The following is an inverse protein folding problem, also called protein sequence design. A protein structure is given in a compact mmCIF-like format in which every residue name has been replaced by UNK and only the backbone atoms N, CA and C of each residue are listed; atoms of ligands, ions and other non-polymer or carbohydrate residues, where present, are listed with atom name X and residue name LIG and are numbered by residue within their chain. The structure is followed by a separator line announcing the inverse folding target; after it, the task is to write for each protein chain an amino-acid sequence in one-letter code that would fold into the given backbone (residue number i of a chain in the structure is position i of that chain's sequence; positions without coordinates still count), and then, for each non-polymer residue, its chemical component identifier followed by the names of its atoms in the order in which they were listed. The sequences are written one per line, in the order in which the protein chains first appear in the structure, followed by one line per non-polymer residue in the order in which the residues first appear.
data_IF_778734420827
#
_entry.id   IF_778734420827
#
_cell.length_a   1.000
_cell.length_b   1.000
_cell.length_c   1.000
_cell.angle_alpha   90.00
_cell.angle_beta   90.00
_cell.angle_gamma   90.00
#
_symmetry.space_group_name_H-M   'P 1'
#
loop_
_entity.id
_entity.type
_entity.pdbx_description
1 polymer ?
#
# COMPACT_ATOMS: atom_id res chain seq x y z
N UNK A 1 -6.27 -23.45 20.02
CA UNK A 1 -5.18 -22.29 20.04
C UNK A 1 -4.64 -23.28 18.64
N UNK A 2 -5.35 -21.90 17.41
CA UNK A 2 -5.00 -22.53 16.04
C UNK A 2 -3.40 -21.78 15.99
N UNK A 3 -2.23 -22.55 15.60
CA UNK A 3 -1.15 -22.14 15.03
C UNK A 3 -0.84 -22.82 14.14
N UNK A 4 -1.75 -23.30 13.36
CA UNK A 4 -1.88 -23.64 12.12
C UNK A 4 -1.77 -22.99 10.73
N UNK A 5 -1.87 -21.99 10.93
CA UNK A 5 -2.44 -20.80 9.60
C UNK A 5 -1.16 -20.90 8.93
N UNK A 6 -1.77 -21.83 7.10
CA UNK A 6 -0.56 -22.15 6.36
C UNK A 6 0.28 -21.31 6.02
N UNK A 7 -0.17 -19.60 5.91
CA UNK A 7 0.94 -18.61 5.57
C UNK A 7 2.27 -18.26 6.49
N UNK A 8 2.07 -19.56 7.59
CA UNK A 8 3.47 -19.63 8.50
C UNK A 8 4.39 -21.06 8.21
N UNK A 9 4.13 -21.06 7.20
CA UNK A 9 4.79 -22.53 7.14
C UNK A 9 5.96 -23.07 5.96
N UNK A 10 6.36 -21.76 5.45
CA UNK A 10 7.12 -21.29 4.92
C UNK A 10 9.23 -21.00 5.31
N UNK A 11 10.05 -21.64 4.61
CA UNK A 11 11.00 -20.99 5.54
C UNK A 11 11.28 -19.62 5.16
N UNK A 12 10.98 -18.48 5.97
CA UNK A 12 11.09 -17.18 6.03
C UNK A 12 12.54 -16.92 5.64
N UNK A 13 12.80 -16.33 4.13
CA UNK A 13 14.42 -15.51 4.48
C UNK A 13 14.06 -13.94 4.72
N UNK A 14 14.90 -13.56 5.38
CA UNK A 14 14.83 -11.79 5.74
C UNK A 14 14.97 -11.13 4.47
N UNK A 15 13.89 -10.75 3.75
CA UNK A 15 13.95 -10.02 2.16
C UNK A 15 14.82 -9.19 2.05
N UNK A 16 16.08 -8.29 2.61
CA UNK A 16 17.18 -7.76 2.47
C UNK A 16 18.55 -8.68 2.09
N UNK A 17 18.78 -9.63 3.07
CA UNK A 17 19.93 -10.24 2.66
C UNK A 17 20.20 -11.94 2.55
N UNK A 18 18.70 -12.79 2.87
CA UNK A 18 18.53 -13.60 2.49
C UNK A 18 18.44 -14.47 3.47
N UNK A 19 18.71 -14.21 4.84
CA UNK A 19 19.31 -15.55 5.88
C UNK A 19 17.69 -15.80 5.90
N UNK A 20 18.09 -16.72 6.84
CA UNK A 20 16.53 -17.79 7.18
C UNK A 20 16.52 -17.51 8.87
N UNK A 21 15.56 -17.44 8.91
CA UNK A 21 14.86 -16.67 10.14
C UNK A 21 14.26 -17.44 11.11
N UNK A 22 14.70 -17.76 12.11
CA UNK A 22 13.63 -19.13 12.89
C UNK A 22 12.34 -18.18 13.63
N UNK A 23 11.58 -18.53 12.80
CA UNK A 23 9.80 -17.65 13.99
C UNK A 23 10.20 -18.52 14.89
N UNK A 24 9.22 -17.23 15.88
CA UNK A 24 8.73 -18.10 16.98
C UNK A 24 10.14 -17.77 18.09
N UNK A 25 11.01 -17.51 17.98
CA UNK A 25 11.95 -17.13 18.87
C UNK A 25 12.36 -15.54 19.04
N UNK A 26 11.80 -14.44 18.54
CA UNK A 26 11.45 -13.51 18.85
C UNK A 26 13.23 -12.40 18.42
N UNK A 27 13.72 -13.21 16.97
CA UNK A 27 14.60 -12.80 16.57
C UNK A 27 14.55 -12.15 15.12
N UNK A 28 13.29 -12.26 14.88
CA UNK A 28 13.01 -11.80 13.36
C UNK A 28 11.83 -10.44 13.38
N UNK A 29 11.56 -9.69 12.21
CA UNK A 29 10.60 -8.73 12.48
C UNK A 29 9.99 -8.82 11.42
N UNK A 30 8.34 -8.60 11.47
CA UNK A 30 7.28 -8.87 10.47
C UNK A 30 7.10 -7.19 10.20
N UNK A 31 7.65 -7.00 9.19
CA UNK A 31 6.98 -5.19 8.56
C UNK A 31 5.85 -4.99 7.74
N UNK A 32 5.01 -4.40 8.31
CA UNK A 32 3.46 -4.31 7.73
C UNK A 32 3.88 -2.54 6.79
N UNK A 33 4.29 -2.59 5.65
CA UNK A 33 4.21 -1.16 5.20
C UNK A 33 2.18 -1.08 4.36
N UNK A 34 1.85 -0.03 5.17
CA UNK A 34 0.69 0.41 4.02
C UNK A 34 0.96 1.91 3.46
N UNK A 35 0.27 1.56 2.20
CA UNK A 35 0.50 3.17 1.78
C UNK A 35 -1.38 3.05 1.39
N UNK A 36 -1.55 4.99 1.55
CA UNK A 36 -2.84 5.05 0.92
C UNK A 36 -2.23 6.80 0.12
N UNK A 37 -3.36 6.17 -1.35
CA UNK A 37 -3.27 7.88 -1.74
C UNK A 37 -3.94 8.66 -1.33
N UNK A 38 -3.49 9.68 -1.44
CA UNK A 38 -4.66 11.35 -1.11
C UNK A 38 -5.66 10.93 -1.54
N UNK A 39 -6.64 10.66 -0.75
CA UNK A 39 -8.08 10.73 -0.76
C UNK A 39 -9.00 12.17 -0.89
N UNK A 40 -8.06 13.17 -0.88
CA UNK A 40 -8.53 14.27 -1.14
C UNK A 40 -9.04 14.72 -2.38
N UNK A 41 -10.26 15.05 -2.58
CA UNK A 41 -11.17 15.37 -3.89
C UNK A 41 -10.18 16.33 -4.77
N UNK A 42 -10.37 16.74 -5.92
CA UNK A 42 -10.04 17.86 -6.30
C UNK A 42 -10.72 19.08 -6.12
N UNK A 43 -9.89 20.10 -5.65
CA UNK A 43 -10.73 21.52 -5.57
C UNK A 43 -11.02 21.83 -6.73
N UNK A 44 -12.17 21.86 -6.95
CA UNK A 44 -13.20 22.39 -7.79
C UNK A 44 -12.97 23.71 -7.50
N UNK A 45 -12.50 25.07 -8.38
CA UNK A 45 -12.44 26.22 -8.60
C UNK A 45 -13.81 26.72 -9.19
N UNK A 46 -14.92 27.38 -8.46
CA UNK A 46 -15.95 27.61 -8.96
C UNK A 46 -16.12 29.00 -9.75
N UNK A 47 -14.87 29.88 -9.84
CA UNK A 47 -14.26 30.91 -10.76
C UNK A 47 -14.39 30.48 -12.05
N UNK A 48 -13.92 29.19 -12.64
CA UNK A 48 -13.71 28.61 -13.65
C UNK A 48 -14.64 27.94 -14.34
N UNK A 49 -16.08 28.41 -13.95
CA UNK A 49 -17.36 27.50 -14.66
C UNK A 49 -17.37 28.31 -15.96
N UNK A 50 -17.66 27.80 -16.72
CA UNK A 50 -18.55 28.47 -18.51
C UNK A 50 -19.74 27.83 -17.91
N UNK A 51 -20.60 28.95 -18.55
CA UNK A 51 -21.74 29.12 -18.43
C UNK A 51 -22.85 27.76 -18.76
N UNK A 52 -22.09 26.79 -19.08
CA UNK A 52 -22.58 25.46 -19.34
C UNK A 52 -22.33 24.39 -18.24
N UNK A 53 -22.69 24.45 -17.58
CA UNK A 53 -22.67 23.69 -15.95
C UNK A 53 -23.01 21.78 -16.55
N UNK A 54 -23.72 21.33 -17.54
CA UNK A 54 -24.02 20.68 -18.01
C UNK A 54 -23.19 19.72 -18.79
N UNK A 55 -22.36 20.62 -19.65
CA UNK A 55 -21.11 20.11 -20.17
C UNK A 55 -19.84 19.34 -19.61
N UNK A 56 -19.63 20.75 -18.53
CA UNK A 56 -18.93 20.10 -17.28
C UNK A 56 -18.66 18.94 -16.70
N UNK A 57 -20.08 18.82 -16.42
CA UNK A 57 -20.33 17.71 -15.47
C UNK A 57 -20.52 16.17 -16.44
N UNK A 58 -20.58 17.31 -17.42
CA UNK A 58 -20.42 15.57 -18.72
C UNK A 58 -19.33 15.22 -19.01
N UNK A 59 -18.35 15.75 -18.88
CA UNK A 59 -16.56 15.50 -19.02
C UNK A 59 -16.50 14.54 -17.88
N UNK A 60 -16.50 15.33 -16.60
CA UNK A 60 -15.77 14.90 -15.19
C UNK A 60 -16.33 13.37 -15.03
N UNK A 61 -17.77 13.17 -15.85
CA UNK A 61 -18.50 11.51 -15.56
C UNK A 61 -17.79 11.12 -16.52
N UNK A 62 -17.39 11.43 -17.71
CA UNK A 62 -16.64 10.78 -18.71
C UNK A 62 -15.13 10.39 -18.37
N UNK A 63 -14.65 10.94 -18.05
CA UNK A 63 -13.20 10.91 -16.99
C UNK A 63 -13.42 10.08 -16.23
N UNK A 64 -14.64 9.78 -15.14
CA UNK A 64 -14.85 9.19 -14.46
C UNK A 64 -15.41 7.41 -14.32
N UNK A 65 -16.06 7.38 -15.87
CA UNK A 65 -16.36 6.62 -16.78
C UNK A 65 -15.13 5.25 -16.55
N UNK A 66 -14.33 6.13 -17.11
CA UNK A 66 -13.07 4.91 -17.79
C UNK A 66 -12.07 4.36 -16.37
N UNK A 67 -12.25 4.59 -15.66
CA UNK A 67 -11.60 3.94 -14.45
C UNK A 67 -12.44 2.57 -13.86
N UNK A 68 -11.81 1.66 -13.43
CA UNK A 68 -12.90 0.18 -13.01
C UNK A 68 -12.97 0.58 -11.42
N UNK A 69 -13.75 0.43 -10.63
CA UNK A 69 -13.88 0.32 -9.53
C UNK A 69 -12.75 -0.05 -9.16
N UNK A 70 -12.48 -0.83 -9.26
CA UNK A 70 -11.20 -2.26 -9.28
C UNK A 70 -9.84 -1.70 -9.21
N UNK A 71 -9.10 -1.03 -10.42
CA UNK A 71 -8.46 -0.15 -10.55
C UNK A 71 -8.39 0.89 -10.31
N UNK A 72 -9.31 2.13 -9.10
CA UNK A 72 -9.54 3.39 -8.24
C UNK A 72 -9.01 2.59 -7.23
N UNK A 73 -9.76 1.50 -6.53
CA UNK A 73 -8.93 0.89 -5.23
C UNK A 73 -7.47 0.31 -5.32
N UNK A 74 -7.24 -0.54 -6.35
CA UNK A 74 -5.54 -0.80 -5.76
C UNK A 74 -5.04 0.62 -6.11
N UNK A 75 -4.83 1.86 -6.93
CA UNK A 75 -4.24 2.98 -6.64
C UNK A 75 -4.14 3.81 -4.83
N UNK A 76 -5.66 3.58 -4.56
CA UNK A 76 -5.94 4.07 -2.87
C UNK A 76 -5.44 3.11 -1.68
N UNK A 77 -5.12 1.65 -1.79
CA UNK A 77 -4.50 1.20 -0.92
C UNK A 77 -3.79 -0.11 -1.05
N UNK A 78 -2.04 0.30 -0.52
CA UNK A 78 -1.47 -0.81 -1.17
C UNK A 78 -1.08 -0.95 0.36
N UNK A 79 -1.17 -2.43 0.84
CA UNK A 79 -0.59 -3.05 1.49
C UNK A 79 1.04 -3.79 1.23
N UNK A 80 2.03 -4.11 2.01
CA UNK A 80 3.60 -4.69 1.95
C UNK A 80 3.46 -5.42 3.04
N UNK A 81 4.08 -6.88 3.09
CA UNK A 81 4.42 -7.54 4.08
C UNK A 81 5.25 -8.53 4.04
N UNK A 82 6.52 -7.91 4.94
CA UNK A 82 8.06 -8.72 4.99
C UNK A 82 8.56 -9.21 5.76
N UNK A 83 9.60 -10.01 5.78
CA UNK A 83 10.49 -10.37 7.39
C UNK A 83 11.89 -9.62 6.84
N UNK A 84 12.43 -8.95 8.27
CA UNK A 84 13.57 -8.74 8.44
C UNK A 84 14.14 -9.38 9.06
N UNK A 85 15.61 -10.07 9.58
CA UNK A 85 16.73 -9.80 10.47
C UNK A 85 16.65 -8.81 11.19
N UNK A 86 16.64 -8.61 12.73
CA UNK A 86 17.30 -7.93 13.75
C UNK A 86 18.25 -7.06 13.02
N UNK A 87 19.21 -7.11 12.54
CA UNK A 87 20.55 -6.46 12.15
C UNK A 87 20.34 -5.88 10.59
N UNK A 88 19.56 -6.36 9.43
CA UNK A 88 18.29 -5.76 8.73
C UNK A 88 17.58 -4.94 8.76
N UNK A 89 16.41 -5.23 10.56
CA UNK A 89 15.83 -4.18 10.63
C UNK A 89 16.26 -3.00 11.06
N UNK A 90 17.04 -3.11 11.85
CA UNK A 90 18.03 -2.05 12.73
C UNK A 90 18.57 -0.81 11.45
N UNK A 91 18.64 -1.31 10.31
CA UNK A 91 19.75 -0.82 9.28
C UNK A 91 18.35 -0.14 8.89
N UNK A 92 17.43 -0.70 8.46
CA UNK A 92 15.71 -0.21 7.62
C UNK A 92 15.38 0.72 8.44
N UNK A 93 15.18 0.71 9.60
CA UNK A 93 13.50 1.46 10.32
C UNK A 93 15.13 2.63 10.52
N UNK A 94 15.89 3.73 10.14
CA UNK A 94 16.95 4.33 10.23
C UNK A 94 15.81 5.06 8.71
N UNK A 95 16.14 4.39 7.59
CA UNK A 95 15.92 4.90 6.23
C UNK A 95 15.27 3.89 5.53
N UNK A 96 13.51 4.40 5.59
CA UNK A 96 13.07 2.90 5.56
C UNK A 96 12.96 3.06 3.82
N UNK A 97 12.58 4.57 2.99
CA UNK A 97 12.60 4.89 2.07
C UNK A 97 14.09 4.89 0.76
N UNK A 98 15.23 4.60 1.44
CA UNK A 98 16.66 4.25 0.92
C UNK A 98 17.38 5.49 0.79
#
# INVERSE_FOLDING_TARGET
MENDDPRFHYPVACQRCGAELQLGRGACYLVNIEAMADPTPPQLDFDDYPNDLNSAIGDVLEELSHLSAQEAMDQVYRRLSFYLCARCYARWIENPTG
#
